data_IF_037266493992
#
_entry.id   IF_037266493992
#
_cell.length_a   1.000
_cell.length_b   1.000
_cell.length_c   1.000
_cell.angle_alpha   90.00
_cell.angle_beta   90.00
_cell.angle_gamma   90.00
#
_symmetry.space_group_name_H-M   'P 1'
#
loop_
_entity.id
_entity.type
_entity.pdbx_description
1 polymer ?
#
# COMPACT_ATOMS: atom_id res chain seq x y z
N UNK A 1 -75.25 0.10 28.57
CA UNK A 1 -74.36 -0.01 28.04
C UNK A 1 -73.26 -0.29 28.45
N UNK A 2 -72.45 -1.68 28.60
CA UNK A 2 -70.86 -2.01 28.82
C UNK A 2 -69.91 -2.01 27.90
N UNK A 3 -69.30 -1.33 27.56
CA UNK A 3 -68.23 -1.06 27.02
C UNK A 3 -67.05 -2.42 27.19
N UNK A 4 -66.64 -3.59 26.91
CA UNK A 4 -65.77 -4.36 27.22
C UNK A 4 -64.66 -3.81 26.68
N UNK A 5 -63.41 -3.60 27.87
CA UNK A 5 -62.00 -3.07 27.51
C UNK A 5 -61.03 -4.87 27.36
N UNK A 6 -60.88 -4.97 26.43
CA UNK A 6 -60.07 -5.89 25.69
C UNK A 6 -58.57 -5.55 25.65
N UNK A 7 -57.67 -6.27 27.35
CA UNK A 7 -56.26 -5.58 27.65
C UNK A 7 -55.56 -7.04 27.23
N UNK A 8 -55.25 -6.59 26.06
CA UNK A 8 -54.23 -7.74 25.44
C UNK A 8 -53.03 -7.80 26.10
N UNK A 9 -52.62 -8.51 27.62
CA UNK A 9 -51.54 -8.80 27.53
C UNK A 9 -50.88 -9.21 26.85
N UNK A 10 -49.43 -8.27 26.20
CA UNK A 10 -48.71 -8.91 25.47
C UNK A 10 -47.60 -9.83 26.55
N UNK A 11 -47.10 -10.97 25.90
CA UNK A 11 -46.46 -12.68 27.00
C UNK A 11 -44.91 -11.66 27.00
N UNK A 12 -44.33 -11.39 28.59
CA UNK A 12 -43.42 -11.61 28.67
C UNK A 12 -42.09 -11.46 27.51
N UNK A 13 -42.42 -13.41 27.82
CA UNK A 13 -41.66 -13.87 26.80
C UNK A 13 -41.38 -13.66 25.27
N UNK A 14 -42.22 -13.23 24.79
CA UNK A 14 -42.02 -12.86 23.21
C UNK A 14 -41.23 -11.52 23.21
N UNK A 15 -41.24 -10.43 23.87
CA UNK A 15 -40.22 -9.26 24.07
C UNK A 15 -38.95 -9.33 24.52
N UNK A 16 -38.51 -10.44 25.39
CA UNK A 16 -36.81 -10.63 25.83
C UNK A 16 -36.49 -11.83 24.55
N UNK A 17 -37.36 -12.50 23.78
CA UNK A 17 -36.57 -13.25 22.66
C UNK A 17 -36.26 -12.22 21.29
N UNK A 18 -36.90 -11.26 20.99
CA UNK A 18 -36.90 -10.62 20.34
C UNK A 18 -35.25 -9.15 20.61
N UNK A 19 -35.44 -9.22 21.93
CA UNK A 19 -34.30 -8.57 22.32
C UNK A 19 -33.25 -8.72 22.44
N UNK A 20 -33.01 -10.63 22.65
CA UNK A 20 -31.68 -11.03 22.70
C UNK A 20 -31.10 -11.46 20.65
N UNK A 21 -32.36 -11.74 19.95
CA UNK A 21 -32.08 -11.71 18.31
C UNK A 21 -31.29 -10.41 18.22
N UNK A 22 -31.50 -9.50 18.16
CA UNK A 22 -31.56 -8.18 17.66
C UNK A 22 -29.83 -7.35 18.44
N UNK A 23 -29.61 -8.44 19.54
CA UNK A 23 -28.03 -7.86 19.61
C UNK A 23 -27.12 -8.64 18.83
N UNK A 24 -27.67 -10.14 18.65
CA UNK A 24 -26.77 -10.63 17.89
C UNK A 24 -26.14 -10.57 16.98
N UNK A 25 -27.32 -9.67 16.16
CA UNK A 25 -27.02 -8.89 14.48
C UNK A 25 -26.18 -8.10 14.42
N UNK A 26 -26.04 -7.48 15.32
CA UNK A 26 -24.92 -6.04 15.26
C UNK A 26 -23.70 -6.25 15.99
N UNK A 27 -23.24 -7.31 15.83
CA UNK A 27 -21.66 -7.77 16.39
C UNK A 27 -20.88 -8.36 15.33
N UNK A 28 -21.68 -8.50 14.31
CA UNK A 28 -20.93 -9.27 12.74
C UNK A 28 -20.63 -8.44 11.99
N UNK A 29 -21.16 -7.35 12.28
CA UNK A 29 -20.66 -5.87 10.75
C UNK A 29 -19.64 -5.10 11.38
N UNK A 30 -19.31 -5.23 12.45
CA UNK A 30 -17.93 -4.11 13.11
C UNK A 30 -16.83 -4.97 13.36
N UNK A 31 -16.32 -6.06 12.46
CA UNK A 31 -14.41 -6.65 12.09
C UNK A 31 -14.58 -5.53 11.01
N UNK A 32 -13.36 -4.54 12.03
CA UNK A 32 -12.95 -3.36 11.10
C UNK A 32 -11.88 -4.25 9.74
N UNK A 33 -12.60 -3.62 8.70
CA UNK A 33 -11.99 -3.53 7.16
C UNK A 33 -10.54 -3.01 7.22
N UNK A 34 -10.34 -3.35 8.13
CA UNK A 34 -8.14 -3.27 8.23
C UNK A 34 -7.60 -4.24 8.08
N UNK A 35 -8.75 -5.47 8.42
CA UNK A 35 -8.04 -6.72 8.72
C UNK A 35 -7.66 -7.54 7.15
N UNK A 36 -8.28 -6.83 6.00
CA UNK A 36 -7.89 -7.92 4.87
C UNK A 36 -6.66 -6.85 3.67
N UNK A 37 -5.88 -6.33 4.32
CA UNK A 37 -5.05 -5.95 3.38
C UNK A 37 -3.86 -5.58 4.10
N UNK A 38 -3.54 -6.53 5.27
CA UNK A 38 -1.78 -6.79 5.22
C UNK A 38 -1.19 -8.05 4.56
N UNK A 39 -1.07 -7.04 3.04
CA UNK A 39 0.01 -7.80 1.85
C UNK A 39 1.37 -8.10 2.95
N UNK A 40 1.15 -9.81 3.50
CA UNK A 40 2.26 -9.87 4.19
C UNK A 40 3.70 -9.78 3.55
N UNK A 41 4.75 -8.96 4.46
CA UNK A 41 5.50 -8.36 3.20
C UNK A 41 6.73 -9.69 3.30
N UNK A 42 6.93 -10.58 2.25
CA UNK A 42 7.74 -11.53 2.52
C UNK A 42 8.97 -11.03 1.81
N UNK A 43 10.21 -11.78 2.99
CA UNK A 43 11.46 -11.56 2.50
C UNK A 43 11.83 -12.73 1.01
N UNK A 44 12.20 -12.59 0.08
CA UNK A 44 12.59 -13.70 -0.62
C UNK A 44 14.25 -13.37 -1.15
N UNK A 45 14.89 -12.79 -1.14
CA UNK A 45 15.94 -12.53 -1.46
C UNK A 45 17.01 -12.56 -0.15
N UNK A 46 17.69 -13.99 0.84
CA UNK A 46 18.40 -13.88 1.66
C UNK A 46 19.51 -12.51 1.78
N UNK A 47 20.30 -12.42 0.89
CA UNK A 47 21.33 -11.41 0.58
C UNK A 47 20.80 -10.06 0.81
N UNK A 48 19.49 -9.60 0.93
CA UNK A 48 19.65 -8.29 1.68
C UNK A 48 20.35 -7.84 2.82
N UNK A 49 20.75 -6.43 2.96
CA UNK A 49 21.46 -5.56 3.69
C UNK A 49 20.40 -5.47 4.54
N UNK A 50 21.11 -5.33 5.70
CA UNK A 50 20.11 -5.11 6.71
C UNK A 50 19.63 -3.33 6.47
N UNK A 51 20.02 -2.59 5.45
CA UNK A 51 19.36 -1.26 5.38
C UNK A 51 18.33 -1.56 4.44
N UNK A 52 18.65 -2.73 3.58
CA UNK A 52 17.50 -2.74 2.50
C UNK A 52 16.03 -3.33 3.23
N UNK A 53 16.54 -4.23 3.88
CA UNK A 53 15.56 -4.62 5.16
C UNK A 53 14.55 -3.72 6.20
N UNK A 54 15.58 -3.12 6.40
CA UNK A 54 14.74 -1.60 7.43
C UNK A 54 14.05 -0.87 6.48
N UNK A 55 14.33 -0.58 5.17
CA UNK A 55 13.31 0.30 4.02
C UNK A 55 12.27 -0.79 3.84
N UNK A 56 12.61 -2.24 3.33
CA UNK A 56 10.95 -2.64 2.98
C UNK A 56 10.22 -2.97 3.66
N UNK A 57 10.47 -3.87 4.89
CA UNK A 57 9.88 -4.34 6.01
C UNK A 57 9.21 -2.92 6.90
N UNK A 58 9.97 -2.10 7.21
CA UNK A 58 9.58 -0.79 8.38
C UNK A 58 9.16 0.65 7.40
N UNK A 59 8.94 0.81 6.16
CA UNK A 59 8.85 1.48 5.50
C UNK A 59 9.36 2.72 5.63
N UNK A 60 10.70 2.41 5.85
CA UNK A 60 11.56 3.61 5.87
C UNK A 60 12.55 4.56 4.78
N UNK A 61 12.50 5.25 4.35
CA UNK A 61 13.19 5.79 3.53
C UNK A 61 15.08 6.44 3.71
N UNK A 62 15.88 5.86 2.48
CA UNK A 62 16.97 6.00 2.59
C UNK A 62 17.40 7.71 2.47
N UNK A 63 18.88 7.85 2.28
CA UNK A 63 18.82 9.38 2.37
C UNK A 63 19.08 9.89 1.22
N UNK A 64 18.44 11.21 0.90
CA UNK A 64 18.73 11.73 -0.51
C UNK A 64 19.80 11.69 -0.96
N UNK A 65 19.94 11.25 -2.66
CA UNK A 65 21.48 11.49 -3.47
C UNK A 65 22.76 10.86 -2.72
N UNK A 66 21.96 9.41 -2.20
CA UNK A 66 22.67 8.12 -1.83
C UNK A 66 22.66 7.22 -2.79
N UNK A 67 21.75 7.00 -3.47
CA UNK A 67 21.46 6.26 -4.78
C UNK A 67 22.49 6.34 -5.53
N UNK A 68 22.90 5.09 -6.11
CA UNK A 68 23.69 5.87 -7.96
C UNK A 68 22.73 5.36 -9.06
N UNK A 69 21.60 4.90 -8.43
CA UNK A 69 20.54 4.77 -9.49
C UNK A 69 19.84 5.85 -9.62
N UNK A 70 20.40 6.96 -8.87
CA UNK A 70 19.67 8.44 -9.07
C UNK A 70 20.19 8.80 -11.08
N UNK A 71 21.39 8.63 -11.12
CA UNK A 71 22.26 8.79 -12.17
C UNK A 71 22.25 7.37 -13.18
N UNK A 72 21.82 6.78 -13.39
CA UNK A 72 21.32 5.49 -14.34
C UNK A 72 20.34 6.22 -15.17
N UNK A 73 21.28 6.14 -16.41
CA UNK A 73 20.65 6.42 -17.71
C UNK A 73 20.44 5.74 -19.08
N UNK A 74 21.35 4.36 -19.20
CA UNK A 74 20.76 3.21 -20.17
C UNK A 74 19.22 2.56 -20.22
N UNK A 75 19.67 1.90 -21.16
CA UNK A 75 18.10 1.51 -21.57
C UNK A 75 18.66 -0.28 -21.00
N UNK A 76 16.97 -0.14 -20.33
CA UNK A 76 17.32 -1.70 -19.26
C UNK A 76 15.42 -1.53 -18.28
N UNK A 77 15.77 -2.08 -17.32
CA UNK A 77 14.43 -2.03 -16.43
C UNK A 77 15.26 -2.53 -15.16
N UNK A 78 14.42 -1.25 -13.97
CA UNK A 78 14.33 -1.37 -12.64
C UNK A 78 13.65 -2.50 -11.85
N UNK A 79 14.39 -3.49 -11.54
CA UNK A 79 13.53 -4.61 -10.68
C UNK A 79 13.57 -4.81 -9.57
N UNK A 80 12.19 -5.25 -8.69
CA UNK A 80 12.51 -5.35 -7.08
C UNK A 80 14.02 -5.98 -6.41
N UNK A 81 14.38 -5.62 -5.87
CA UNK A 81 16.03 -5.97 -4.97
C UNK A 81 15.57 -7.48 -4.33
N UNK A 82 14.13 -7.42 -4.03
CA UNK A 82 13.35 -8.53 -3.13
C UNK A 82 13.11 -9.84 -4.27
N UNK A 83 12.53 -9.75 -4.81
CA UNK A 83 11.95 -10.56 -5.70
C UNK A 83 12.29 -10.82 -6.74
N UNK A 84 13.02 -10.05 -7.59
CA UNK A 84 13.43 -9.79 -9.17
C UNK A 84 12.13 -9.22 -10.12
N UNK A 85 10.90 -9.08 -9.90
CA UNK A 85 9.79 -8.69 -10.25
C UNK A 85 10.38 -7.29 -11.44
N UNK A 86 9.97 -7.19 -12.47
CA UNK A 86 10.28 -5.92 -13.40
C UNK A 86 9.36 -4.57 -12.76
N UNK A 87 9.87 -3.43 -12.47
CA UNK A 87 9.03 -2.75 -11.94
C UNK A 87 8.82 -1.28 -12.57
N UNK A 88 9.62 -0.91 -13.24
CA UNK A 88 9.89 -0.03 -14.21
C UNK A 88 10.83 0.19 -15.49
N UNK A 89 10.29 0.70 -16.79
CA UNK A 89 11.00 0.59 -17.77
C UNK A 89 11.94 1.68 -17.75
N UNK A 90 12.99 2.12 -18.35
CA UNK A 90 14.03 3.11 -18.36
C UNK A 90 13.62 4.94 -18.73
N UNK A 91 13.07 3.88 -19.72
CA UNK A 91 12.27 5.24 -20.41
C UNK A 91 11.55 6.37 -19.85
N UNK A 92 10.68 5.73 -18.38
CA UNK A 92 9.82 6.23 -17.51
C UNK A 92 11.03 6.84 -16.52
N UNK A 93 11.87 6.72 -16.84
CA UNK A 93 12.63 7.32 -15.35
C UNK A 93 13.39 9.20 -15.72
N UNK A 94 13.32 9.82 -14.27
CA UNK A 94 13.51 11.09 -14.99
C UNK A 94 14.25 11.70 -13.50
N UNK A 95 14.96 13.02 -13.55
CA UNK A 95 15.84 13.40 -13.09
C UNK A 95 14.93 14.57 -11.96
N UNK A 96 14.49 14.26 -10.90
CA UNK A 96 13.20 15.29 -10.24
C UNK A 96 13.76 16.33 -9.63
N UNK A 97 15.31 15.92 -9.27
CA UNK A 97 16.02 17.08 -8.45
C UNK A 97 15.97 16.74 -7.09
N UNK A 98 14.55 15.32 -6.62
CA UNK A 98 14.71 15.40 -4.77
C UNK A 98 15.77 14.41 -4.64
N UNK A 99 16.72 13.84 -5.01
CA UNK A 99 17.38 13.16 -4.59
C UNK A 99 17.00 11.80 -4.70
N UNK A 100 16.26 11.27 -4.91
CA UNK A 100 15.86 9.77 -5.55
C UNK A 100 15.00 9.35 -6.49
N UNK A 101 15.68 8.22 -7.07
CA UNK A 101 15.18 7.43 -8.30
C UNK A 101 14.03 7.80 -8.42
N UNK A 102 13.26 8.20 -9.72
CA UNK A 102 12.18 8.96 -10.05
C UNK A 102 11.63 8.65 -11.37
N UNK A 103 10.13 8.41 -11.68
CA UNK A 103 9.82 7.64 -12.10
C UNK A 103 8.80 8.17 -12.57
N UNK A 104 8.08 8.26 -13.96
CA UNK A 104 6.38 8.97 -14.63
C UNK A 104 5.52 8.37 -14.69
N UNK A 105 6.15 6.50 -14.55
CA UNK A 105 5.37 5.35 -14.75
C UNK A 105 5.82 4.30 -14.00
N UNK A 106 4.99 3.17 -13.52
CA UNK A 106 4.93 1.90 -13.42
C UNK A 106 5.06 0.83 -14.42
N UNK A 107 5.27 -0.03 -14.76
CA UNK A 107 5.07 -1.63 -15.74
C UNK A 107 3.52 -1.86 -14.50
N UNK A 108 2.57 -1.67 -15.45
CA UNK A 108 1.09 -2.56 -15.22
C UNK A 108 1.12 -3.78 -14.15
N UNK A 109 0.67 -3.30 -13.24
CA UNK A 109 0.64 -4.76 -12.52
C UNK A 109 1.83 -4.56 -11.36
N UNK A 110 2.71 -3.65 -11.54
CA UNK A 110 4.10 -4.02 -10.62
C UNK A 110 3.57 -3.27 -9.38
N UNK A 111 2.67 -2.40 -8.79
CA UNK A 111 2.76 -2.23 -7.55
C UNK A 111 0.97 -2.68 -6.92
N UNK A 112 1.06 -2.28 -5.42
CA UNK A 112 0.02 -2.35 -4.85
C UNK A 112 0.07 -0.69 -3.84
N UNK A 113 -1.00 -0.30 -3.68
CA UNK A 113 -1.01 1.18 -3.48
C UNK A 113 -1.95 1.41 -2.00
N UNK A 114 -1.62 2.15 -0.56
CA UNK A 114 -2.14 2.07 0.42
C UNK A 114 -1.67 3.62 0.80
N UNK A 115 -2.93 4.19 1.57
CA UNK A 115 -2.84 5.53 2.09
C UNK A 115 -1.60 5.26 3.45
N UNK A 116 -0.81 6.38 3.21
CA UNK A 116 -0.10 6.47 4.29
C UNK A 116 -0.01 8.00 4.89
N UNK A 117 -0.75 8.30 5.94
CA UNK A 117 -0.73 9.39 7.50
C UNK A 117 0.18 9.71 8.29
N UNK A 118 1.51 9.26 7.76
CA UNK A 118 2.62 9.28 8.53
C UNK A 118 3.02 11.10 8.53
N UNK A 119 3.53 11.34 9.26
CA UNK A 119 4.43 13.02 9.59
C UNK A 119 3.35 13.99 9.26
N UNK A 120 1.49 13.60 9.58
CA UNK A 120 0.62 14.04 8.99
C UNK A 120 0.19 14.56 8.14
N UNK A 121 0.50 13.97 6.91
CA UNK A 121 0.31 14.46 5.94
C UNK A 121 -0.31 12.98 4.99
N UNK A 122 -1.25 13.18 4.44
CA UNK A 122 -1.71 11.80 3.16
C UNK A 122 -0.90 11.88 2.60
N UNK A 123 -0.26 10.43 2.39
CA UNK A 123 0.48 10.40 0.73
C UNK A 123 -0.07 9.01 0.54
N UNK A 124 0.56 8.36 -1.03
CA UNK A 124 0.31 7.15 -1.37
C UNK A 124 1.18 6.97 -1.59
N UNK A 125 1.37 5.67 -0.49
CA UNK A 125 2.62 4.77 -0.32
C UNK A 125 2.01 3.55 -1.65
N UNK A 126 3.21 3.10 -2.18
CA UNK A 126 3.20 2.16 -2.98
C UNK A 126 4.17 0.59 -2.52
N UNK A 127 3.84 -0.40 -2.85
CA UNK A 127 4.66 -2.13 -2.20
C UNK A 127 4.70 -3.12 -3.65
N UNK A 128 5.55 -3.39 -3.82
CA UNK A 128 5.96 -4.90 -4.93
C UNK A 128 4.54 -5.40 -4.74
N UNK A 129 4.04 -5.65 -6.01
CA UNK A 129 2.72 -6.58 -5.90
C UNK A 129 2.86 -8.05 -6.00
N UNK A 130 3.95 -8.35 -5.79
CA UNK A 130 4.32 -9.48 -5.95
C UNK A 130 4.53 -10.24 -4.36
N UNK A 131 5.83 -9.22 -3.52
CA UNK A 131 6.30 -9.66 -2.62
C UNK A 131 5.87 -8.51 -1.76
N UNK A 132 5.28 -7.90 -1.52
CA UNK A 132 4.12 -7.10 -0.55
C UNK A 132 5.26 -5.85 0.14
N UNK A 133 6.89 -6.03 -0.30
CA UNK A 133 7.69 -4.41 0.21
C UNK A 133 7.36 -3.54 -0.26
N UNK A 134 7.99 -2.56 0.47
CA UNK A 134 7.51 -1.45 0.21
C UNK A 134 8.96 -0.64 -0.65
N UNK A 135 8.02 -0.16 -1.57
CA UNK A 135 9.17 0.71 -2.57
C UNK A 135 9.63 2.62 -2.36
N UNK A 136 8.24 2.69 -2.21
CA UNK A 136 8.06 4.30 -1.87
C UNK A 136 7.15 5.45 -1.69
N UNK A 137 6.77 6.24 -2.28
CA UNK A 137 5.36 7.45 -2.45
C UNK A 137 4.66 7.76 -4.15
N UNK A 138 4.28 7.59 -4.52
CA UNK A 138 3.46 8.59 -5.63
C UNK A 138 3.27 9.65 -5.34
N UNK A 139 3.52 10.48 -5.90
CA UNK A 139 2.68 12.38 -5.83
C UNK A 139 2.20 12.70 -6.93
N UNK A 140 1.46 13.78 -7.05
CA UNK A 140 1.33 14.35 -8.01
C UNK A 140 1.60 15.77 -8.71
N UNK A 141 3.32 15.60 -8.92
CA UNK A 141 3.74 16.92 -8.78
C UNK A 141 4.85 16.63 -10.29
N UNK A 142 4.19 15.24 -10.86
CA UNK A 142 5.28 14.85 -11.78
C UNK A 142 5.09 15.85 -13.56
N UNK A 143 6.12 15.93 -13.58
CA UNK A 143 6.61 16.93 -15.14
C UNK A 143 5.63 16.23 -16.52
N UNK A 144 5.04 15.60 -16.33
CA UNK A 144 4.26 14.51 -17.72
C UNK A 144 2.78 14.80 -17.38
N UNK A 145 2.33 14.00 -18.67
CA UNK A 145 1.08 14.49 -18.96
C UNK A 145 0.29 13.19 -17.84
N UNK A 146 1.13 12.67 -17.29
CA UNK A 146 -0.03 11.96 -16.06
C UNK A 146 0.13 12.41 -14.73
N UNK A 147 1.01 13.85 -15.05
CA UNK A 147 1.03 14.49 -13.25
C UNK A 147 2.02 13.41 -12.03
N UNK A 148 2.12 11.95 -12.49
CA UNK A 148 2.51 11.30 -11.85
C UNK A 148 4.70 11.30 -11.28
N UNK A 149 5.05 11.35 -10.47
CA UNK A 149 6.27 10.77 -9.86
C UNK A 149 6.15 9.65 -8.55
N UNK A 150 6.63 8.82 -8.83
CA UNK A 150 6.99 7.51 -8.15
C UNK A 150 8.13 8.07 -7.53
N UNK A 151 8.57 8.53 -6.67
CA UNK A 151 9.63 8.70 -5.53
C UNK A 151 10.26 7.55 -5.30
N UNK A 152 11.31 6.61 -5.52
CA UNK A 152 11.65 5.13 -5.29
C UNK A 152 12.56 5.19 -4.63
N UNK A 153 13.06 4.69 -3.35
CA UNK A 153 13.77 4.21 -2.57
C UNK A 153 14.91 3.50 -3.40
N UNK A 154 16.15 3.73 -3.95
CA UNK A 154 17.06 3.54 -4.62
C UNK A 154 17.96 1.73 -4.42
N UNK A 155 17.64 1.55 -2.89
CA UNK A 155 18.01 0.62 -2.47
C UNK A 155 16.75 -0.31 -2.31
N UNK A 156 15.82 -0.47 -2.64
CA UNK A 156 14.62 -1.08 -2.78
C UNK A 156 14.98 -1.76 -4.91
N UNK A 157 15.64 -1.39 -5.47
CA UNK A 157 15.84 -1.70 -6.99
C UNK A 157 17.07 -2.54 -7.40
N UNK A 158 17.17 -3.12 -8.32
CA UNK A 158 18.23 -3.55 -9.21
C UNK A 158 17.98 -3.20 -11.02
N UNK A 159 19.06 -2.60 -10.94
CA UNK A 159 19.12 -2.28 -12.81
C UNK A 159 19.42 -3.55 -13.46
N UNK A 160 18.58 -3.78 -14.44
CA UNK A 160 19.30 -4.51 -15.75
C UNK A 160 18.99 -3.91 -16.76
N UNK A 161 20.39 -3.50 -17.56
CA UNK A 161 20.24 -3.50 -19.24
C UNK A 161 19.75 -4.13 -19.75
N UNK A 162 19.53 -3.75 -20.93
CA UNK A 162 18.82 -4.72 -22.45
C UNK A 162 19.86 -5.04 -22.60
N UNK A 163 20.41 -6.24 -23.43
CA UNK A 163 20.97 -6.94 -23.88
C UNK A 163 21.05 -5.99 -25.39
#
# INVERSE_FOLDING_TARGET
FRASTYNKSMNKSKREFLVLFGLSYLSVHLLPYKLLYSATKKIINPNLTKEQKKIMLNESTEKPFSSPLNNEKRKGFFHCANCGAKLFASNAKFDSGTGWPSFTESLPGAFKTKIDYSFGMKRVEYHCARCGVHHGHVFDDGSTATQKRFCNNGLCLIFKPES
#
